data_IF_790058038592
#
_entry.id   IF_790058038592
#
_cell.length_a   1.000
_cell.length_b   1.000
_cell.length_c   1.000
_cell.angle_alpha   90.00
_cell.angle_beta   90.00
_cell.angle_gamma   90.00
#
_symmetry.space_group_name_H-M   'P 1'
#
loop_
_entity.id
_entity.type
_entity.pdbx_description
1 polymer ?
#
# COMPACT_ATOMS: atom_id res chain seq x y z
N UNK A 1 2.11 0.62 -1.61
CA UNK A 1 2.42 2.45 -2.01
C UNK A 1 3.86 2.43 -1.73
N UNK A 2 5.02 2.38 -0.92
CA UNK A 2 6.13 2.40 -1.00
C UNK A 2 6.77 2.58 -1.85
N UNK A 3 7.05 1.35 -2.60
CA UNK A 3 7.57 1.04 -3.71
C UNK A 3 7.75 2.08 -5.24
N UNK A 4 6.56 2.74 -4.75
CA UNK A 4 6.25 3.75 -6.02
C UNK A 4 6.83 5.20 -5.18
N UNK A 5 6.00 5.34 -4.28
CA UNK A 5 5.93 6.97 -3.35
C UNK A 5 7.30 7.05 -3.03
N UNK A 6 8.01 6.53 -2.36
CA UNK A 6 9.44 6.73 -2.05
C UNK A 6 10.31 7.59 -3.02
N UNK A 7 10.64 6.74 -4.18
CA UNK A 7 11.20 7.36 -5.19
C UNK A 7 10.99 8.53 -6.01
N UNK A 8 9.49 8.38 -6.26
CA UNK A 8 8.84 9.79 -6.59
C UNK A 8 9.02 11.01 -5.85
N UNK A 9 8.86 10.69 -4.69
CA UNK A 9 8.85 12.08 -3.13
C UNK A 9 10.16 12.50 -3.20
N UNK A 10 11.35 11.25 -3.56
CA UNK A 10 12.46 12.44 -3.34
C UNK A 10 12.94 12.91 -4.31
N UNK A 11 12.49 12.83 -5.58
CA UNK A 11 12.50 13.17 -7.11
C UNK A 11 12.04 14.67 -7.28
N UNK A 12 10.49 14.53 -6.22
CA UNK A 12 9.77 15.95 -6.61
C UNK A 12 9.72 16.71 -5.33
N UNK A 13 10.00 16.16 -4.35
CA UNK A 13 10.06 17.28 -3.08
C UNK A 13 11.39 16.87 -2.06
N UNK A 14 10.92 17.99 -1.41
CA UNK A 14 12.38 18.08 -0.50
C UNK A 14 13.19 17.02 0.72
N UNK A 15 14.07 16.98 1.42
CA UNK A 15 13.96 15.87 2.17
C UNK A 15 13.47 15.53 3.22
N UNK A 16 12.48 17.18 3.57
CA UNK A 16 11.52 17.30 4.91
C UNK A 16 10.25 15.83 4.89
N UNK A 17 10.01 16.11 3.30
CA UNK A 17 8.83 15.39 2.48
C UNK A 17 8.73 14.14 2.66
N UNK A 18 10.22 13.60 2.48
CA UNK A 18 10.64 12.07 2.19
C UNK A 18 10.62 11.59 3.62
N UNK A 19 11.10 12.16 5.08
CA UNK A 19 10.62 12.11 6.10
C UNK A 19 9.19 11.63 6.90
N UNK A 20 8.16 12.75 6.45
CA UNK A 20 6.67 13.13 6.26
C UNK A 20 6.34 11.47 5.33
N UNK A 21 6.66 11.37 4.55
CA UNK A 21 5.60 10.57 3.79
C UNK A 21 6.38 8.75 3.94
N UNK A 22 7.66 8.59 4.50
CA UNK A 22 7.97 7.51 5.51
C UNK A 22 6.76 7.13 6.48
N UNK A 23 6.72 8.06 7.32
CA UNK A 23 5.50 7.89 8.86
C UNK A 23 4.43 7.66 8.13
N UNK A 24 4.10 8.07 7.20
CA UNK A 24 2.14 7.94 6.09
C UNK A 24 2.61 6.70 6.28
N UNK A 25 3.92 5.87 5.06
CA UNK A 25 3.99 4.50 4.82
C UNK A 25 3.86 3.77 6.11
N UNK A 26 4.32 3.69 7.01
CA UNK A 26 4.44 2.71 8.67
C UNK A 26 2.92 2.86 8.50
N UNK A 27 2.30 3.87 9.12
CA UNK A 27 1.00 3.94 9.65
C UNK A 27 -0.24 3.36 8.59
N UNK A 28 0.26 3.15 6.94
CA UNK A 28 -0.54 2.76 5.97
C UNK A 28 -0.35 1.40 6.48
N UNK A 29 0.69 0.98 6.53
CA UNK A 29 1.10 -0.37 6.56
C UNK A 29 0.73 -1.13 7.76
N UNK A 30 0.32 -0.36 9.08
CA UNK A 30 -0.19 -0.78 10.11
C UNK A 30 -1.97 -0.91 9.73
N UNK A 31 -2.05 0.07 8.75
CA UNK A 31 -3.67 -0.25 8.99
C UNK A 31 -4.28 -1.45 7.91
N UNK A 32 -3.07 -1.79 6.76
CA UNK A 32 -3.59 -2.65 6.24
C UNK A 32 -3.42 -3.82 6.98
N UNK A 33 -2.06 -4.58 7.47
CA UNK A 33 -1.89 -5.51 7.93
C UNK A 33 -2.70 -5.85 9.52
N UNK A 34 -3.54 -4.82 9.73
CA UNK A 34 -4.41 -4.55 10.82
C UNK A 34 -6.00 -4.85 10.33
N UNK A 35 -6.85 -4.16 9.76
CA UNK A 35 -8.01 -3.72 8.88
C UNK A 35 -7.88 -4.60 7.96
N UNK A 36 -7.14 -5.00 6.84
CA UNK A 36 -6.81 -5.73 5.83
C UNK A 36 -7.17 -7.27 6.31
N UNK A 37 -6.47 -7.70 7.51
CA UNK A 37 -6.20 -9.20 7.88
C UNK A 37 -7.80 -9.17 8.30
N UNK A 38 -8.20 -8.22 9.41
CA UNK A 38 -9.82 -8.18 9.67
C UNK A 38 -10.65 -8.68 8.86
N UNK A 39 -10.60 -7.73 7.83
CA UNK A 39 -11.60 -7.84 6.61
C UNK A 39 -11.77 -9.44 5.59
N UNK A 40 -10.42 -9.58 5.68
CA UNK A 40 -10.07 -10.32 4.86
C UNK A 40 -10.75 -11.72 5.18
N UNK A 41 -10.62 -11.78 6.59
CA UNK A 41 -11.05 -13.40 7.53
C UNK A 41 -12.18 -13.08 7.82
N UNK A 42 -12.98 -12.27 7.54
CA UNK A 42 -14.48 -11.46 7.65
C UNK A 42 -15.24 -12.70 6.45
N UNK A 43 -14.74 -12.77 5.35
CA UNK A 43 -15.36 -13.51 4.11
C UNK A 43 -16.06 -14.42 4.60
N UNK A 44 -14.98 -15.25 5.36
CA UNK A 44 -15.25 -17.04 5.17
C UNK A 44 -16.36 -17.52 5.89
N UNK A 45 -16.40 -16.70 7.16
CA UNK A 45 -17.78 -18.22 7.83
C UNK A 45 -18.25 -17.37 9.12
N UNK A 46 -19.14 -16.20 8.87
CA UNK A 46 -20.18 -15.46 9.99
C UNK A 46 -19.77 -15.41 11.33
N UNK A 47 -17.88 -16.19 11.72
CA UNK A 47 -17.63 -16.09 12.91
C UNK A 47 -17.60 -15.02 13.85
N UNK A 48 -18.36 -15.17 15.02
CA UNK A 48 -18.27 -14.00 15.84
C UNK A 48 -16.72 -13.63 15.96
N UNK A 49 -15.89 -12.33 15.69
CA UNK A 49 -14.81 -11.67 16.29
C UNK A 49 -14.54 -12.16 17.56
N UNK A 50 -14.18 -13.02 17.92
CA UNK A 50 -12.99 -13.95 19.04
C UNK A 50 -11.98 -12.85 19.17
N UNK A 51 -12.06 -11.72 20.37
CA UNK A 51 -10.59 -11.60 20.81
C UNK A 51 -9.82 -11.79 20.93
N UNK A 52 -9.34 -13.65 20.87
CA UNK A 52 -8.57 -14.46 21.24
C UNK A 52 -8.08 -14.55 19.42
N UNK A 53 -8.95 -14.90 18.59
CA UNK A 53 -8.48 -14.89 17.34
C UNK A 53 -8.53 -13.36 16.18
N UNK A 54 -8.60 -12.10 17.05
CA UNK A 54 -8.23 -10.85 16.53
C UNK A 54 -6.60 -11.35 17.09
N UNK A 55 -6.12 -11.13 18.03
CA UNK A 55 -4.48 -11.57 18.65
C UNK A 55 -4.03 -12.52 18.08
N UNK A 56 -4.34 -13.54 17.87
CA UNK A 56 -3.62 -14.60 17.26
C UNK A 56 -3.55 -14.39 15.58
N UNK A 57 -4.45 -13.55 14.86
CA UNK A 57 -4.25 -12.97 13.78
C UNK A 57 -3.08 -11.55 13.68
N UNK A 58 -3.22 -10.45 14.91
CA UNK A 58 -2.37 -9.22 14.73
C UNK A 58 -0.74 -10.44 15.17
N UNK A 59 -0.63 -11.60 16.01
CA UNK A 59 0.49 -11.99 15.96
C UNK A 59 1.14 -13.24 14.49
N UNK A 60 1.00 -12.11 13.44
CA UNK A 60 1.38 -11.75 12.17
C UNK A 60 3.16 -11.23 12.41
N UNK A 61 3.83 -12.34 11.77
CA UNK A 61 5.50 -11.67 11.77
C UNK A 61 5.75 -10.49 11.28
N UNK A 62 4.50 -9.90 10.29
CA UNK A 62 4.75 -8.87 9.20
C UNK A 62 4.63 -7.69 10.68
N UNK A 63 3.53 -7.89 11.45
CA UNK A 63 3.49 -6.63 12.39
C UNK A 63 4.09 -6.86 13.37
N UNK A 64 4.78 -7.88 13.90
CA UNK A 64 6.12 -8.04 14.98
C UNK A 64 7.53 -7.10 14.23
N UNK A 65 7.78 -7.67 12.90
CA UNK A 65 8.81 -6.98 12.22
C UNK A 65 9.12 -5.62 12.16
N UNK A 66 7.20 -4.72 12.28
CA UNK A 66 7.29 -3.83 11.77
C UNK A 66 7.11 -3.00 12.93
N UNK A 67 6.42 -3.29 14.16
CA UNK A 67 6.87 -3.37 15.69
C UNK A 67 8.60 -3.38 16.25
N UNK A 68 9.23 -4.33 15.81
CA UNK A 68 10.89 -4.57 15.80
C UNK A 68 11.19 -3.57 15.47
N UNK A 69 11.08 -3.06 14.54
CA UNK A 69 11.71 -1.99 13.10
C UNK A 69 11.17 -0.65 14.25
N UNK A 70 10.23 -0.36 14.48
CA UNK A 70 9.68 0.97 15.05
C UNK A 70 10.42 1.36 16.54
N UNK A 71 10.29 0.25 17.56
CA UNK A 71 11.57 0.21 18.47
C UNK A 71 13.34 0.44 18.43
N UNK A 72 13.36 -0.09 17.53
CA UNK A 72 15.07 0.09 17.27
C UNK A 72 15.10 1.46 16.25
N UNK A 73 14.47 2.23 15.95
CA UNK A 73 14.40 3.08 15.16
C UNK A 73 14.41 4.28 16.30
N UNK A 74 13.11 4.29 17.81
CA UNK A 74 13.07 4.94 19.00
C UNK A 74 14.08 4.70 19.92
N UNK A 75 14.91 3.73 19.57
CA UNK A 75 16.18 3.55 20.76
C UNK A 75 17.54 3.99 19.43
N UNK A 76 16.95 4.75 18.77
CA UNK A 76 18.32 5.38 17.38
C UNK A 76 18.99 4.01 17.27
N UNK A 77 18.94 2.57 16.87
CA UNK A 77 20.38 1.76 16.68
C UNK A 77 20.88 2.31 15.55
N UNK A 78 21.96 2.67 15.61
CA UNK A 78 22.74 2.66 14.25
C UNK A 78 22.31 1.42 13.27
N UNK A 79 22.08 2.11 11.92
CA UNK A 79 21.46 1.11 10.93
C UNK A 79 22.91 0.62 9.76
N UNK A 80 24.13 1.31 10.41
CA UNK A 80 24.45 0.11 10.15
C UNK A 80 25.30 -0.79 10.57
N UNK A 81 24.70 -1.31 11.97
CA UNK A 81 24.90 -2.35 12.30
C UNK A 81 25.07 -4.20 10.84
N UNK A 82 25.61 -4.50 10.85
CA UNK A 82 25.57 -5.85 9.58
C UNK A 82 24.36 -6.42 9.86
N UNK A 83 23.54 -6.46 11.30
CA UNK A 83 22.65 -7.45 10.85
C UNK A 83 21.73 -6.52 10.59
N UNK A 84 21.26 -5.19 10.54
CA UNK A 84 20.68 -4.29 9.93
C UNK A 84 20.68 -4.47 8.45
N UNK A 85 21.72 -4.06 7.99
CA UNK A 85 22.45 -4.02 6.88
C UNK A 85 21.73 -5.81 6.39
N UNK A 86 22.12 -6.60 6.81
CA UNK A 86 21.36 -8.07 6.11
C UNK A 86 19.78 -7.95 5.82
N UNK A 87 19.51 -7.38 6.91
CA UNK A 87 17.78 -7.46 7.13
C UNK A 87 17.46 -6.35 5.39
N UNK A 88 17.82 -5.31 5.33
CA UNK A 88 17.59 -4.37 4.42
C UNK A 88 17.35 -5.18 3.10
N UNK A 89 18.93 -6.10 3.20
CA UNK A 89 19.45 -7.11 1.69
C UNK A 89 18.50 -7.91 1.43
N UNK A 90 17.92 -8.68 2.49
CA UNK A 90 16.71 -9.28 2.49
C UNK A 90 15.08 -8.60 1.93
N UNK A 91 15.34 -7.52 2.50
CA UNK A 91 13.66 -6.94 2.22
C UNK A 91 13.50 -6.40 1.29
N UNK A 92 15.04 -6.01 0.52
CA UNK A 92 14.92 -5.24 -0.73
C UNK A 92 14.96 -6.30 -1.68
N UNK A 93 14.73 -7.58 -1.47
CA UNK A 93 14.09 -8.80 -2.31
C UNK A 93 12.41 -8.94 -2.19
N UNK A 94 11.71 -8.28 -1.79
CA UNK A 94 10.47 -8.23 -1.43
C UNK A 94 9.58 -7.44 -2.77
N UNK A 95 10.60 -6.52 -3.23
CA UNK A 95 10.36 -5.50 -4.44
C UNK A 95 10.12 -6.82 -5.33
N UNK A 96 11.01 -7.49 -6.17
CA UNK A 96 10.78 -7.95 -7.32
C UNK A 96 9.83 -9.16 -7.41
N UNK A 97 10.25 -10.03 -5.38
CA UNK A 97 9.50 -11.15 -5.55
C UNK A 97 7.54 -10.87 -5.76
N UNK A 98 7.06 -9.73 -5.53
CA UNK A 98 6.02 -9.59 -5.78
C UNK A 98 5.82 -8.76 -6.63
N UNK A 99 6.09 -8.15 -7.81
CA UNK A 99 5.98 -8.23 -9.18
C UNK A 99 6.29 -9.28 -10.25
N UNK A 100 6.87 -10.56 -9.92
CA UNK A 100 7.31 -11.83 -10.05
C UNK A 100 5.87 -12.60 -9.76
N UNK A 101 5.26 -12.64 -8.20
CA UNK A 101 4.14 -13.05 -7.76
C UNK A 101 3.02 -11.92 -8.75
N UNK A 102 2.46 -11.06 -9.09
CA UNK A 102 1.51 -10.69 -9.76
C UNK A 102 1.76 -10.71 -11.18
N UNK A 103 2.96 -10.71 -11.60
CA UNK A 103 3.02 -10.82 -13.24
C UNK A 103 2.61 -12.60 -13.48
N UNK A 104 3.30 -13.35 -12.36
CA UNK A 104 2.81 -14.59 -12.33
C UNK A 104 1.34 -15.13 -12.44
N UNK A 105 1.07 -14.75 -11.41
CA UNK A 105 -0.45 -14.90 -11.24
C UNK A 105 -1.66 -14.41 -12.24
N UNK A 106 -1.16 -13.52 -13.23
CA UNK A 106 -2.02 -12.62 -14.29
C UNK A 106 -1.58 -13.54 -15.73
N UNK A 107 -0.45 -14.04 -15.41
CA UNK A 107 -0.42 -14.77 -16.58
C UNK A 107 -1.10 -16.49 -16.89
N UNK A 108 -1.46 -16.83 -15.41
CA UNK A 108 -1.95 -17.87 -15.32
C UNK A 108 -3.41 -17.86 -15.13
N UNK A 109 -3.77 -16.78 -15.41
CA UNK A 109 -5.59 -16.29 -15.19
C UNK A 109 -5.76 -16.54 -16.59
N UNK A 110 -7.50 -17.08 -16.50
CA UNK A 110 -8.10 -17.39 -17.93
C UNK A 110 -8.45 -16.15 -18.73
N UNK A 111 -8.19 -15.48 -19.68
CA UNK A 111 -8.34 -14.86 -20.66
C UNK A 111 -10.18 -13.92 -20.67
N UNK A 112 -10.83 -14.75 -19.75
CA UNK A 112 -12.10 -14.50 -19.61
C UNK A 112 -12.70 -13.80 -18.42
N UNK A 113 -11.33 -13.76 -17.29
CA UNK A 113 -12.03 -13.46 -15.96
C UNK A 113 -11.82 -11.42 -15.90
N UNK A 114 -10.73 -10.81 -17.02
CA UNK A 114 -10.68 -9.57 -17.38
C UNK A 114 -12.20 -8.59 -17.83
N UNK A 115 -12.61 -9.35 -18.05
CA UNK A 115 -13.99 -8.71 -18.53
C UNK A 115 -14.97 -8.96 -17.73
N UNK A 116 -14.95 -9.51 -16.33
CA UNK A 116 -15.89 -8.76 -14.83
C UNK A 116 -15.09 -7.96 -14.50
N UNK A 117 -13.58 -7.12 -14.84
CA UNK A 117 -13.27 -5.94 -13.90
C UNK A 117 -13.95 -4.84 -14.00
N UNK A 118 -15.60 -4.63 -14.50
CA UNK A 118 -16.23 -3.06 -14.93
C UNK A 118 -16.36 -2.66 -13.21
N UNK A 119 -16.33 -3.34 -11.95
CA UNK A 119 -16.13 -2.56 -10.77
C UNK A 119 -14.41 -2.23 -10.74
N UNK A 120 -13.68 -2.38 -11.28
CA UNK A 120 -12.60 -2.28 -11.21
C UNK A 120 -11.77 -1.17 -11.80
N UNK A 121 -12.92 -0.64 -12.69
CA UNK A 121 -12.56 0.58 -13.63
C UNK A 121 -13.48 1.93 -12.42
N UNK A 122 -14.19 1.70 -12.06
CA UNK A 122 -15.20 2.58 -11.09
C UNK A 122 -14.11 2.85 -9.81
N UNK A 123 -13.46 1.80 -9.72
CA UNK A 123 -12.12 1.91 -8.36
C UNK A 123 -11.10 3.13 -8.74
N UNK A 124 -11.06 2.96 -9.85
CA UNK A 124 -10.03 3.11 -10.78
C UNK A 124 -10.15 4.83 -11.08
N UNK A 125 -11.45 4.98 -11.11
CA UNK A 125 -11.54 6.83 -11.60
C UNK A 125 -11.85 7.34 -10.23
N UNK A 126 -12.47 6.70 -9.14
CA UNK A 126 -12.64 6.94 -7.62
C UNK A 126 -11.63 7.58 -6.82
N UNK A 127 -10.46 5.77 -6.86
CA UNK A 127 -9.08 6.24 -6.35
C UNK A 127 -7.78 7.03 -6.71
N UNK A 128 -7.73 6.89 -7.98
CA UNK A 128 -6.78 7.91 -8.91
C UNK A 128 -7.09 9.44 -9.33
N UNK A 129 -8.29 9.46 -9.46
CA UNK A 129 -8.85 10.93 -9.78
C UNK A 129 -9.22 11.60 -9.05
N UNK A 130 -11.04 11.08 -8.05
CA UNK A 130 -11.60 11.56 -7.70
C UNK A 130 -10.91 12.27 -6.11
N UNK A 131 -10.80 11.09 -5.86
CA UNK A 131 -10.17 11.26 -4.45
C UNK A 131 -8.80 12.01 -4.22
N UNK A 132 -7.80 12.23 -5.31
CA UNK A 132 -6.57 12.74 -4.97
C UNK A 132 -6.82 14.20 -5.01
N UNK A 133 -8.09 14.79 -5.97
CA UNK A 133 -8.52 16.35 -6.53
C UNK A 133 -9.43 16.51 -5.00
N UNK A 134 -10.44 15.75 -4.39
CA UNK A 134 -10.70 16.05 -3.43
C UNK A 134 -10.23 16.38 -2.01
N UNK A 135 -9.02 15.42 -1.93
CA UNK A 135 -8.41 15.50 -0.52
C UNK A 135 -7.82 17.18 -0.96
N UNK A 136 -7.06 17.60 -2.17
CA UNK A 136 -6.45 18.70 -2.34
C UNK A 136 -7.47 19.75 -2.37
N UNK A 137 -8.71 19.48 -2.42
CA UNK A 137 -9.20 20.59 -2.43
C UNK A 137 -9.97 20.99 -0.82
N UNK A 138 -10.04 20.13 -0.39
CA UNK A 138 -10.45 19.80 0.85
C UNK A 138 -9.39 20.60 2.08
N UNK A 139 -8.16 19.78 1.62
CA UNK A 139 -7.08 20.38 2.77
C UNK A 139 -6.71 22.23 2.23
N UNK A 140 -6.71 22.45 0.78
CA UNK A 140 -6.22 23.85 0.34
C UNK A 140 -7.61 24.79 1.54
N UNK A 141 -8.97 24.10 1.22
CA UNK A 141 -9.78 24.74 2.14
C UNK A 141 -9.79 25.06 3.60
N UNK A 142 -8.91 23.85 4.27
CA UNK A 142 -8.46 24.04 5.41
C UNK A 142 -7.41 25.21 6.14
N UNK A 143 -6.91 25.51 4.95
CA UNK A 143 -5.66 26.09 5.26
C UNK A 143 -4.39 24.87 5.62
N UNK A 144 -4.39 24.17 5.47
CA UNK A 144 -3.16 23.10 5.09
C UNK A 144 -1.83 23.61 4.56
N UNK A 145 -0.99 23.12 5.31
CA UNK A 145 0.72 23.69 4.39
C UNK A 145 0.90 23.33 3.52
N UNK A 146 1.21 23.49 2.57
CA UNK A 146 1.18 23.13 1.21
C UNK A 146 1.64 22.17 0.60
N UNK A 147 2.82 21.86 1.86
CA UNK A 147 3.64 20.51 1.62
C UNK A 147 2.84 19.47 2.10
N UNK A 148 2.58 19.47 3.40
CA UNK A 148 1.51 18.43 3.70
C UNK A 148 0.45 17.94 2.87
N UNK A 149 -0.50 19.03 2.29
CA UNK A 149 -1.60 18.67 1.32
C UNK A 149 -1.06 17.91 0.35
N UNK A 150 0.23 18.44 -0.52
CA UNK A 150 0.78 17.78 -1.68
C UNK A 150 1.23 16.36 -1.52
N UNK A 151 1.78 15.69 -0.66
CA UNK A 151 1.99 14.81 0.15
C UNK A 151 0.84 13.87 0.34
N UNK A 152 0.05 14.17 1.04
CA UNK A 152 -1.36 13.64 1.12
C UNK A 152 -2.08 13.37 0.03
N UNK A 153 -2.14 14.24 -1.07
CA UNK A 153 -2.59 13.93 -1.99
C UNK A 153 -1.93 12.61 -3.05
N UNK A 154 -0.41 13.25 -3.12
CA UNK A 154 0.37 12.09 -3.91
C UNK A 154 -0.06 10.72 -3.07
N UNK A 155 -0.18 10.40 -1.83
CA UNK A 155 0.00 9.16 -1.22
C UNK A 155 -1.88 8.84 -1.62
N UNK A 156 -2.67 9.02 -1.54
CA UNK A 156 -4.01 9.14 -2.12
C UNK A 156 -3.84 8.40 -4.04
N UNK A 157 -3.18 9.24 -4.30
CA UNK A 157 -3.11 9.07 -6.16
C UNK A 157 -2.25 7.69 -6.35
N UNK A 158 -1.45 7.71 -5.13
CA UNK A 158 -0.40 6.17 -5.42
C UNK A 158 -1.44 4.63 -5.50
N UNK A 159 -1.00 4.09 -6.69
CA UNK A 159 -1.92 2.88 -6.77
C UNK A 159 -1.52 1.82 -5.32
N UNK A 160 -2.60 1.06 -5.14
CA UNK A 160 -2.94 -0.04 -4.59
C UNK A 160 -1.88 -0.71 -3.73
N UNK A 161 -1.43 -1.54 -2.90
CA UNK A 161 -0.14 -2.04 -2.13
C UNK A 161 0.10 -3.34 -3.13
N UNK A 162 0.86 -4.14 -3.31
CA UNK A 162 1.09 -5.57 -4.12
C UNK A 162 0.54 -6.68 -3.17
N UNK A 163 0.82 -6.06 -2.04
CA UNK A 163 0.45 -7.32 -0.59
C UNK A 163 -0.85 -7.30 -0.64
N UNK A 164 -1.57 -6.83 -0.84
CA UNK A 164 -3.12 -7.09 -1.28
C UNK A 164 -3.27 -8.16 -1.56
N UNK A 165 -3.05 -8.70 -3.04
CA UNK A 165 -3.50 -10.04 -3.49
C UNK A 165 -2.72 -11.24 -2.62
N UNK A 166 -1.43 -10.94 -2.02
CA UNK A 166 -0.67 -11.69 -1.04
C UNK A 166 -1.19 -12.16 -0.22
N UNK A 167 -2.36 -11.01 0.48
CA UNK A 167 -2.71 -11.24 1.43
C UNK A 167 -4.07 -12.15 1.15
N UNK A 168 -4.75 -11.57 0.51
CA UNK A 168 -6.04 -12.18 0.24
C UNK A 168 -5.79 -13.54 0.17
N UNK A 169 -4.97 -14.34 -0.73
CA UNK A 169 -4.69 -15.51 -1.39
C UNK A 169 -3.79 -16.55 0.09
N UNK A 170 -3.44 -15.64 1.09
CA UNK A 170 -2.37 -16.31 2.03
C UNK A 170 -3.47 -16.78 3.57
N UNK A 171 -5.08 -16.06 3.14
CA UNK A 171 -6.54 -16.23 4.06
C UNK A 171 -7.24 -16.87 3.28
N UNK A 172 -6.62 -17.65 2.15
CA UNK A 172 -7.77 -18.33 1.54
C UNK A 172 -8.90 -17.74 1.10
N UNK A 173 -8.73 -16.18 0.54
CA UNK A 173 -9.71 -15.54 0.20
C UNK A 173 -10.31 -16.03 -1.19
N UNK A 174 -11.42 -16.23 -1.86
CA UNK A 174 -12.01 -16.95 -2.76
C UNK A 174 -11.72 -15.76 -4.03
N UNK A 175 -11.39 -14.48 -3.69
CA UNK A 175 -11.81 -13.47 -4.33
C UNK A 175 -9.72 -12.81 -4.18
N UNK A 176 -8.80 -13.53 -4.15
CA UNK A 176 -7.65 -12.91 -4.15
C UNK A 176 -7.26 -12.93 -6.32
N UNK A 177 -8.29 -13.68 -6.63
CA UNK A 177 -7.37 -13.43 -8.24
C UNK A 177 -7.97 -12.29 -8.62
N UNK A 178 -9.60 -11.86 -8.41
CA UNK A 178 -9.71 -10.60 -8.35
C UNK A 178 -8.97 -9.14 -7.60
N UNK A 179 -8.21 -9.41 -6.52
CA UNK A 179 -7.33 -8.66 -6.18
C UNK A 179 -6.03 -8.59 -6.76
N UNK A 180 -5.90 -9.23 -7.10
CA UNK A 180 -4.66 -8.94 -8.40
C UNK A 180 -4.97 -8.54 -9.61
N UNK A 181 -5.71 -8.87 -10.09
CA UNK A 181 -6.50 -8.42 -11.71
C UNK A 181 -6.66 -6.58 -11.10
N UNK A 182 -7.33 -6.34 -9.77
CA UNK A 182 -7.53 -4.73 -9.22
C UNK A 182 -6.28 -4.05 -9.26
N UNK A 183 -5.35 -4.51 -8.81
CA UNK A 183 -4.18 -4.31 -8.07
C UNK A 183 -3.14 -3.50 -9.70
N UNK A 184 -2.85 -4.81 -10.36
CA UNK A 184 -2.42 -4.37 -11.64
C UNK A 184 -3.29 -3.42 -12.17
N UNK A 185 -4.25 -3.59 -12.58
CA UNK A 185 -4.60 -2.60 -13.24
C UNK A 185 -4.67 -0.88 -12.42
N UNK A 186 -4.98 -1.28 -11.37
CA UNK A 186 -4.65 0.34 -10.71
C UNK A 186 -3.09 0.79 -10.91
N UNK A 187 -2.59 -0.37 -11.00
CA UNK A 187 -1.00 0.19 -10.93
C UNK A 187 -0.33 1.08 -12.83
N UNK A 188 -1.07 -0.02 -13.99
CA UNK A 188 -1.41 0.35 -15.37
C UNK A 188 -1.86 1.73 -15.15
N UNK A 189 -2.73 1.74 -14.52
CA UNK A 189 -3.67 2.97 -14.59
C UNK A 189 -2.96 4.33 -13.79
N UNK A 190 -2.25 4.17 -13.08
CA UNK A 190 -1.82 5.16 -11.76
C UNK A 190 0.01 5.68 -12.79
N UNK A 191 0.35 4.84 -13.84
CA UNK A 191 1.16 5.88 -14.76
C UNK A 191 0.91 6.64 -15.44
N UNK A 192 -0.31 6.65 -15.85
CA UNK A 192 -0.41 7.78 -16.20
C UNK A 192 -1.02 8.91 -15.39
N UNK A 193 -2.23 8.95 -14.05
CA UNK A 193 -2.99 9.55 -13.24
C UNK A 193 -1.99 10.13 -12.38
N UNK A 194 -0.75 9.27 -11.76
CA UNK A 194 0.04 9.99 -11.08
C UNK A 194 0.73 11.23 -11.61
N UNK A 195 1.49 11.33 -13.11
CA UNK A 195 2.23 12.51 -13.60
C UNK A 195 0.75 13.97 -13.69
N UNK A 196 -0.68 13.25 -14.31
CA UNK A 196 -1.59 14.39 -13.85
C UNK A 196 -1.89 14.96 -12.53
N UNK A 197 -1.65 14.11 -11.21
CA UNK A 197 -1.78 14.79 -9.78
C UNK A 197 -0.33 15.38 -9.57
N UNK A 198 0.58 15.29 -10.11
CA UNK A 198 1.67 15.68 -9.64
C UNK A 198 1.21 17.37 -10.41
N UNK A 199 1.02 17.39 -11.17
CA UNK A 199 0.79 18.65 -11.95
C UNK A 199 -0.29 19.83 -11.21
N UNK A 200 -0.87 19.10 -10.98
CA UNK A 200 -1.82 19.53 -9.35
C UNK A 200 -1.38 19.97 -8.13
N UNK A 201 -0.62 19.34 -7.91
CA UNK A 201 0.16 19.63 -6.72
C UNK A 201 1.45 21.08 -7.07
N UNK A 202 1.64 21.19 -8.55
CA UNK A 202 2.36 22.47 -8.37
C UNK A 202 1.84 24.16 -8.67
#
# INVERSE_FOLDING_TARGET
>A
MAFFGLPLVKEIFDPVAVVAFSFCVVIDNLFLWTEGVLLTSKSERGQKLSLKLVIKKLSNPVIVGVLIGLVLMILKVPSDLLILRSFDTIGSCAKPLALLYIGGTIALMESGSLKKAWPVVFVIIIKLIVMPVVIFRVMTWLGVNDLARNIWTLIIALPSMASIPIMAESFGSTEADYATQGVFIITLASLVTIPLVVMLCR
#
